data_IF_102907199527
#
_entry.id   IF_102907199527
#
_cell.length_a   1.000
_cell.length_b   1.000
_cell.length_c   1.000
_cell.angle_alpha   90.00
_cell.angle_beta   90.00
_cell.angle_gamma   90.00
#
_symmetry.space_group_name_H-M   'P 1'
#
loop_
_entity.id
_entity.type
_entity.pdbx_description
1 polymer ?
#
# COMPACT_ATOMS: atom_id res chain seq x y z
N UNK A 1 8.09 -54.92 -17.13
CA UNK A 1 7.91 -54.89 -15.59
C UNK A 1 9.17 -53.75 -15.65
N UNK A 2 8.46 -52.15 -15.96
CA UNK A 2 7.48 -51.03 -15.51
C UNK A 2 8.73 -49.78 -15.28
N UNK A 3 8.03 -48.85 -14.72
CA UNK A 3 6.93 -47.80 -16.23
C UNK A 3 7.72 -46.89 -16.72
N UNK A 4 7.34 -46.65 -18.32
CA UNK A 4 7.75 -45.60 -19.01
C UNK A 4 6.89 -44.76 -18.25
N UNK A 5 7.92 -43.83 -17.61
CA UNK A 5 7.28 -42.14 -17.18
C UNK A 5 6.72 -41.44 -18.12
N UNK A 6 5.53 -41.65 -18.46
CA UNK A 6 4.71 -41.18 -18.78
C UNK A 6 4.28 -39.59 -18.33
N UNK A 7 5.27 -38.39 -18.11
CA UNK A 7 4.70 -37.09 -17.83
C UNK A 7 4.49 -36.71 -18.75
N UNK A 8 3.04 -36.70 -18.41
CA UNK A 8 1.44 -35.88 -19.20
C UNK A 8 2.06 -34.85 -19.58
N UNK A 9 2.44 -34.32 -20.83
CA UNK A 9 3.01 -33.11 -21.36
C UNK A 9 2.22 -32.38 -20.95
N UNK A 10 2.58 -31.11 -20.12
CA UNK A 10 1.80 -30.13 -19.72
C UNK A 10 1.18 -28.61 -20.62
N UNK A 11 -0.03 -28.69 -20.63
CA UNK A 11 -0.57 -27.82 -21.92
C UNK A 11 0.70 -26.43 -21.58
N UNK A 12 1.08 -25.88 -22.84
CA UNK A 12 2.40 -25.16 -22.87
C UNK A 12 1.12 -23.77 -22.88
N UNK A 13 1.46 -22.94 -22.99
CA UNK A 13 1.02 -21.24 -22.93
C UNK A 13 1.50 -21.08 -24.43
N UNK A 14 0.32 -20.28 -25.37
CA UNK A 14 0.47 -19.92 -26.26
C UNK A 14 1.92 -19.17 -26.43
N UNK A 15 2.09 -19.10 -28.15
CA UNK A 15 3.45 -17.99 -27.94
C UNK A 15 3.05 -16.90 -28.97
N UNK A 16 1.63 -16.09 -28.01
CA UNK A 16 1.56 -15.33 -28.71
C UNK A 16 1.42 -13.47 -27.96
N UNK A 17 1.27 -12.49 -28.15
CA UNK A 17 0.92 -11.53 -27.21
C UNK A 17 -0.62 -11.07 -26.76
N UNK A 18 -1.18 -11.20 -27.46
CA UNK A 18 -2.70 -11.34 -27.29
C UNK A 18 -2.92 -12.29 -26.25
N UNK A 19 -3.99 -11.65 -25.25
CA UNK A 19 -4.61 -13.07 -24.05
C UNK A 19 -6.27 -12.73 -24.00
N UNK A 20 -6.30 -13.47 -23.33
CA UNK A 20 -7.96 -13.55 -23.48
C UNK A 20 -7.96 -14.21 -21.47
N UNK A 21 -9.25 -14.25 -20.67
CA UNK A 21 -9.69 -14.17 -19.56
C UNK A 21 -8.83 -15.90 -19.44
N UNK A 22 -9.12 -16.65 -20.06
CA UNK A 22 -8.85 -18.07 -20.16
C UNK A 22 -7.25 -18.18 -20.40
N UNK A 23 -6.73 -17.53 -20.82
CA UNK A 23 -5.12 -17.93 -20.92
C UNK A 23 -4.82 -16.94 -19.59
N UNK A 24 -5.29 -15.64 -19.42
CA UNK A 24 -4.72 -15.45 -18.16
C UNK A 24 -5.06 -16.30 -16.97
N UNK A 25 -6.33 -16.80 -16.90
CA UNK A 25 -6.85 -17.58 -15.30
C UNK A 25 -5.71 -19.24 -15.89
N UNK A 26 -5.44 -19.33 -16.67
CA UNK A 26 -3.98 -20.77 -17.33
C UNK A 26 -3.04 -20.31 -17.00
N UNK A 27 -2.62 -18.93 -16.67
CA UNK A 27 -1.10 -18.63 -16.72
C UNK A 27 -0.83 -18.18 -15.22
N UNK A 28 -2.38 -17.95 -14.23
CA UNK A 28 -2.44 -17.84 -13.12
C UNK A 28 -2.09 -18.93 -12.14
N UNK A 29 -2.86 -20.07 -12.49
CA UNK A 29 -2.91 -21.45 -11.83
C UNK A 29 -1.82 -22.03 -12.04
N UNK A 30 -1.23 -22.19 -13.42
CA UNK A 30 0.89 -23.16 -13.23
C UNK A 30 1.45 -21.83 -12.75
N UNK A 31 1.52 -20.31 -12.53
CA UNK A 31 2.13 -19.52 -11.64
C UNK A 31 1.68 -20.05 -10.20
N UNK A 32 0.63 -19.93 -9.60
CA UNK A 32 0.56 -20.53 -8.49
C UNK A 32 0.81 -21.98 -8.42
N UNK A 33 0.99 -22.71 -8.71
CA UNK A 33 1.17 -23.97 -9.17
C UNK A 33 2.61 -24.42 -7.97
N UNK A 34 3.63 -23.30 -9.38
CA UNK A 34 5.03 -23.03 -8.87
C UNK A 34 5.33 -22.12 -7.86
N UNK A 35 4.74 -21.18 -7.27
CA UNK A 35 4.79 -20.54 -5.86
C UNK A 35 3.74 -21.15 -4.78
N UNK A 36 3.14 -22.37 -4.92
CA UNK A 36 2.65 -23.46 -3.91
C UNK A 36 3.85 -24.48 -4.20
N UNK A 37 4.86 -24.89 -4.88
CA UNK A 37 5.94 -25.76 -4.60
C UNK A 37 6.99 -25.28 -4.26
N UNK A 38 6.92 -23.88 -4.07
CA UNK A 38 7.95 -23.28 -3.20
C UNK A 38 7.49 -22.55 -1.80
N UNK A 39 6.49 -22.69 -1.40
CA UNK A 39 5.80 -22.70 0.08
C UNK A 39 5.30 -21.52 0.11
N UNK A 40 5.25 -20.63 -1.34
CA UNK A 40 4.61 -19.59 -0.65
C UNK A 40 3.63 -19.14 -0.27
N UNK A 41 3.60 -18.62 1.31
CA UNK A 41 2.57 -17.95 1.73
C UNK A 41 1.48 -16.54 1.21
N UNK A 42 0.72 -16.77 0.68
CA UNK A 42 -0.29 -15.31 -0.13
C UNK A 42 -1.14 -15.16 0.78
N UNK A 43 -1.59 -14.45 0.64
CA UNK A 43 -3.17 -13.76 1.22
C UNK A 43 -4.21 -14.71 -0.49
N UNK A 44 -5.06 -14.62 -0.07
CA UNK A 44 -5.92 -15.27 -1.60
C UNK A 44 -5.93 -14.08 -2.56
N UNK A 45 -5.67 -14.39 -3.91
CA UNK A 45 -5.39 -13.48 -5.22
C UNK A 45 -6.88 -13.27 -5.81
N UNK A 46 -6.88 -11.61 -6.02
CA UNK A 46 -8.15 -11.05 -6.69
C UNK A 46 -7.64 -10.69 -8.02
N UNK A 47 -7.67 -10.97 -9.44
CA UNK A 47 -6.78 -10.19 -10.21
C UNK A 47 -8.13 -9.40 -10.96
N UNK A 48 -7.96 -8.27 -11.58
CA UNK A 48 -8.78 -7.13 -11.78
C UNK A 48 -7.89 -6.26 -13.39
N UNK A 49 -8.72 -6.63 -14.03
CA UNK A 49 -8.74 -6.15 -15.13
C UNK A 49 -8.76 -4.50 -15.30
N UNK A 50 -8.02 -3.54 -15.83
CA UNK A 50 -7.88 -2.36 -15.82
C UNK A 50 -7.54 -1.63 -16.93
N UNK A 51 -8.22 -0.53 -16.92
CA UNK A 51 -7.53 -0.07 -18.37
C UNK A 51 -6.38 1.58 -17.83
N UNK A 52 -5.79 1.72 -18.84
CA UNK A 52 -4.77 2.40 -18.37
C UNK A 52 -4.93 3.86 -17.66
N UNK A 53 -6.34 4.13 -17.77
CA UNK A 53 -7.13 5.75 -17.22
C UNK A 53 -7.11 5.45 -15.86
N UNK A 54 -8.14 4.19 -15.57
CA UNK A 54 -8.35 3.15 -14.32
C UNK A 54 -7.01 3.15 -12.96
N UNK A 55 -5.51 2.72 -14.44
CA UNK A 55 -4.48 2.74 -13.47
C UNK A 55 -3.74 4.07 -13.02
N UNK A 56 -4.19 4.55 -13.67
CA UNK A 56 -3.72 6.36 -12.92
C UNK A 56 -4.32 7.09 -11.81
N UNK A 57 -5.73 6.79 -12.29
CA UNK A 57 -6.49 7.08 -11.00
C UNK A 57 -6.06 6.45 -9.77
N UNK A 58 -6.06 5.19 -9.58
CA UNK A 58 -6.23 4.27 -8.83
C UNK A 58 -4.31 4.66 -7.99
N UNK A 59 -3.01 5.00 -9.19
CA UNK A 59 -1.90 5.17 -8.35
C UNK A 59 -1.42 7.30 -7.78
N UNK A 60 -2.82 7.51 -7.98
CA UNK A 60 -3.03 8.67 -7.29
C UNK A 60 -3.88 8.93 -6.29
N UNK A 61 -4.52 7.72 -6.14
CA UNK A 61 -5.37 7.23 -4.88
C UNK A 61 -4.49 6.18 -4.23
N UNK A 62 -3.26 6.19 -4.36
CA UNK A 62 -2.01 5.74 -3.65
C UNK A 62 -2.24 3.59 -3.35
N UNK A 63 -3.53 3.60 -4.73
CA UNK A 63 -3.25 2.13 -5.34
C UNK A 63 -5.21 1.73 -4.50
N UNK A 64 -5.27 2.40 -3.88
CA UNK A 64 -6.95 2.28 -2.97
C UNK A 64 -7.86 2.40 -4.30
N UNK A 65 -9.08 1.28 -3.99
CA UNK A 65 -10.21 1.14 -5.09
C UNK A 65 -10.84 2.65 -4.76
N UNK A 66 -10.72 3.30 -3.50
CA UNK A 66 -11.97 3.79 -2.60
C UNK A 66 -10.98 5.01 -2.01
N UNK A 67 -11.12 6.42 -2.47
CA UNK A 67 -10.67 7.29 -1.66
C UNK A 67 -11.36 8.54 -1.35
N UNK A 68 -11.24 9.34 -0.89
CA UNK A 68 -11.78 10.54 -0.50
C UNK A 68 -10.98 11.49 -1.55
N UNK A 69 -11.43 12.47 -2.38
CA UNK A 69 -11.43 13.19 -2.75
C UNK A 69 -10.60 14.69 -2.57
N UNK A 70 -9.15 14.91 -3.14
CA UNK A 70 -8.51 16.07 -2.79
C UNK A 70 -7.63 16.38 -4.07
N UNK A 71 -7.71 17.72 -4.35
CA UNK A 71 -6.62 18.26 -5.11
C UNK A 71 -5.48 17.99 -5.65
N UNK A 72 -4.66 17.33 -4.28
CA UNK A 72 -3.20 17.11 -4.15
C UNK A 72 -3.72 15.55 -5.56
N UNK A 73 -4.03 14.48 -5.25
CA UNK A 73 -3.91 13.24 -6.24
C UNK A 73 -4.80 13.92 -7.80
N UNK A 74 -5.38 14.97 -7.95
CA UNK A 74 -5.19 15.57 -9.48
C UNK A 74 -4.15 16.19 -9.59
N UNK A 75 -3.60 17.11 -9.29
CA UNK A 75 -2.23 17.42 -9.57
C UNK A 75 -1.08 16.04 -9.61
N UNK A 76 -1.56 15.11 -9.21
CA UNK A 76 -0.57 13.84 -9.27
C UNK A 76 -0.67 13.14 -10.53
N UNK A 77 -2.17 12.78 -10.91
CA UNK A 77 -2.78 12.35 -11.73
C UNK A 77 -1.93 13.20 -12.90
N UNK A 78 -2.61 14.57 -13.30
CA UNK A 78 -1.50 15.02 -14.74
C UNK A 78 -0.17 14.88 -14.52
N UNK A 79 0.19 14.54 -13.60
CA UNK A 79 2.20 14.58 -13.59
C UNK A 79 2.08 13.40 -13.60
N UNK A 80 1.36 12.17 -13.53
CA UNK A 80 1.87 11.19 -14.15
C UNK A 80 1.57 10.62 -15.67
N UNK A 81 -0.17 11.38 -15.74
CA UNK A 81 -0.44 10.97 -16.99
C UNK A 81 0.43 11.68 -18.22
N UNK A 82 0.78 12.83 -17.89
CA UNK A 82 2.03 13.90 -18.46
C UNK A 82 3.48 12.92 -19.13
N UNK A 83 3.80 12.51 -18.20
CA UNK A 83 4.85 11.47 -17.76
C UNK A 83 4.53 10.61 -19.08
N UNK A 84 3.53 9.72 -18.75
CA UNK A 84 3.14 8.60 -19.65
C UNK A 84 2.88 9.08 -20.86
N UNK A 85 2.44 9.48 -21.24
CA UNK A 85 2.03 10.31 -22.50
C UNK A 85 3.26 10.86 -23.68
N UNK A 86 4.05 11.05 -22.30
CA UNK A 86 5.35 11.35 -23.27
C UNK A 86 6.60 10.07 -23.27
N UNK A 87 6.22 9.06 -22.90
CA UNK A 87 6.71 7.79 -23.10
C UNK A 87 7.97 8.02 -21.99
N UNK A 88 7.96 8.92 -20.94
CA UNK A 88 9.26 9.12 -20.44
C UNK A 88 9.07 8.33 -19.32
N UNK A 89 8.18 7.74 -18.84
CA UNK A 89 7.69 6.24 -17.69
C UNK A 89 7.16 5.68 -18.44
N UNK A 90 7.47 3.63 -18.55
CA UNK A 90 7.05 2.92 -18.71
C UNK A 90 5.42 3.48 -17.66
N UNK A 91 4.45 2.62 -17.77
CA UNK A 91 3.45 2.56 -16.67
C UNK A 91 3.65 1.03 -15.77
N UNK A 92 4.18 1.29 -14.52
CA UNK A 92 4.78 0.26 -13.98
C UNK A 92 3.16 -0.94 -13.70
N UNK A 93 3.53 -1.89 -14.56
CA UNK A 93 2.57 -3.18 -15.05
C UNK A 93 1.58 -3.51 -14.28
N UNK A 94 1.43 -2.91 -12.72
CA UNK A 94 0.86 -3.39 -11.76
C UNK A 94 0.92 -2.76 -10.68
N UNK A 95 -0.36 -2.55 -9.92
CA UNK A 95 -0.66 -1.99 -8.88
C UNK A 95 -1.19 -3.29 -7.51
N UNK A 96 -0.68 -4.03 -6.48
CA UNK A 96 -1.26 -4.25 -5.65
C UNK A 96 -1.36 -3.99 -4.48
N UNK A 97 -2.50 -4.23 -3.94
CA UNK A 97 -2.86 -3.45 -2.72
C UNK A 97 -3.11 -5.07 -1.61
N UNK A 98 -2.31 -4.85 -0.81
CA UNK A 98 -2.52 -5.65 0.75
C UNK A 98 -3.70 -5.48 1.42
N UNK A 99 -5.04 -6.35 0.55
CA UNK A 99 -6.11 -7.11 1.24
C UNK A 99 -6.38 -8.34 1.55
N UNK A 100 -7.30 -8.74 2.29
CA UNK A 100 -7.49 -10.06 1.99
C UNK A 100 -9.04 -10.28 1.55
N UNK A 101 -9.44 -10.53 0.21
CA UNK A 101 -8.14 -11.41 -0.81
C UNK A 101 -7.53 -9.80 -1.17
N UNK A 102 -6.25 -9.87 -1.67
CA UNK A 102 -5.25 -9.54 -2.44
C UNK A 102 -5.72 -9.20 -3.25
N UNK A 103 -5.92 -7.93 -3.84
CA UNK A 103 -5.69 -7.40 -5.05
C UNK A 103 -4.95 -6.77 -6.24
N UNK A 104 -4.66 -7.35 -7.20
CA UNK A 104 -3.60 -7.13 -8.25
C UNK A 104 -4.29 -6.52 -9.62
N UNK A 105 -3.77 -5.57 -10.18
CA UNK A 105 -4.55 -4.70 -11.07
C UNK A 105 -3.56 -5.50 -12.39
N UNK A 106 -4.37 -5.86 -13.08
CA UNK A 106 -3.55 -5.77 -14.02
C UNK A 106 -3.95 -4.93 -15.61
N UNK A 107 -2.84 -4.06 -16.33
CA UNK A 107 -3.50 -3.29 -17.34
C UNK A 107 -3.98 -4.55 -18.92
N UNK A 108 -5.03 -3.61 -19.52
CA UNK A 108 -5.50 -4.50 -20.81
C UNK A 108 -4.30 -4.03 -21.70
N UNK A 109 -3.72 -3.64 -21.56
CA UNK A 109 -2.74 -3.41 -22.95
C UNK A 109 -1.46 -3.68 -22.52
N UNK A 110 -1.01 -5.37 -21.53
CA UNK A 110 0.11 -5.85 -21.53
C UNK A 110 -0.39 -6.86 -22.21
N UNK A 111 0.99 -7.68 -23.02
CA UNK A 111 0.80 -8.66 -23.63
C UNK A 111 0.80 -9.50 -22.54
N UNK A 112 0.32 -11.22 -23.06
CA UNK A 112 0.18 -12.11 -22.15
C UNK A 112 1.55 -12.42 -21.19
N UNK A 113 2.81 -12.31 -21.94
CA UNK A 113 3.71 -12.52 -21.05
C UNK A 113 4.00 -10.93 -19.84
N UNK A 114 3.29 -9.70 -19.87
CA UNK A 114 3.38 -8.78 -18.75
C UNK A 114 2.22 -9.06 -18.10
N UNK A 115 1.20 -10.21 -19.01
CA UNK A 115 0.48 -10.52 -17.88
C UNK A 115 0.73 -11.58 -16.44
N UNK A 116 1.45 -12.10 -17.39
CA UNK A 116 2.17 -13.41 -15.96
C UNK A 116 3.10 -12.86 -15.55
N UNK A 117 3.77 -12.35 -15.60
CA UNK A 117 5.29 -11.35 -15.02
C UNK A 117 4.49 -10.68 -13.97
N UNK A 118 3.30 -9.67 -14.18
CA UNK A 118 2.44 -8.75 -13.43
C UNK A 118 1.44 -10.11 -12.28
N UNK A 119 1.41 -11.01 -12.95
CA UNK A 119 0.74 -12.23 -11.80
C UNK A 119 1.69 -12.77 -10.98
N UNK A 120 3.40 -12.95 -11.42
CA UNK A 120 4.00 -13.73 -10.39
C UNK A 120 4.69 -12.67 -9.69
N UNK A 121 4.53 -11.00 -9.75
CA UNK A 121 5.35 -10.37 -9.56
C UNK A 121 4.24 -9.96 -8.23
N UNK A 122 3.23 -8.90 -8.61
CA UNK A 122 2.23 -8.49 -7.53
C UNK A 122 1.59 -9.36 -6.76
N UNK A 123 1.23 -10.97 -7.25
CA UNK A 123 0.04 -11.81 -6.78
C UNK A 123 0.80 -12.88 -5.93
N UNK A 124 2.34 -12.93 -6.28
CA UNK A 124 2.52 -14.07 -5.61
C UNK A 124 3.91 -13.00 -4.95
N UNK A 125 4.85 -12.13 -5.46
CA UNK A 125 5.72 -11.83 -4.87
C UNK A 125 5.51 -10.82 -4.31
N UNK A 126 4.67 -9.89 -3.76
CA UNK A 126 4.35 -9.03 -3.30
C UNK A 126 3.13 -9.39 -2.21
N UNK A 127 2.74 -10.26 -2.66
CA UNK A 127 1.53 -10.52 -1.89
C UNK A 127 2.14 -11.66 -0.50
N UNK A 128 3.17 -12.68 -0.85
CA UNK A 128 3.94 -13.18 0.04
C UNK A 128 4.71 -12.28 1.09
N UNK A 129 5.15 -11.36 0.38
CA UNK A 129 6.18 -10.24 1.69
C UNK A 129 4.90 -9.50 2.34
N UNK A 130 4.07 -9.54 1.95
CA UNK A 130 3.23 -8.76 2.81
C UNK A 130 2.56 -9.51 3.86
N UNK A 131 2.22 -10.41 3.16
CA UNK A 131 1.72 -11.44 4.59
C UNK A 131 2.45 -11.90 5.38
N UNK A 132 3.81 -12.32 5.08
CA UNK A 132 5.12 -12.89 6.04
C UNK A 132 5.74 -11.74 6.45
N UNK A 133 5.89 -10.75 6.18
CA UNK A 133 6.79 -9.49 6.98
C UNK A 133 5.69 -9.07 8.11
N UNK A 134 7.04 -8.54 9.41
CA UNK A 134 6.41 -8.55 10.37
C UNK A 134 6.04 -7.34 10.72
N UNK A 135 6.22 -6.10 9.58
CA UNK A 135 6.15 -4.59 9.81
C UNK A 135 4.59 -4.39 9.27
N UNK A 136 3.91 -5.67 8.34
CA UNK A 136 3.24 -5.69 7.79
C UNK A 136 1.89 -6.15 8.91
N UNK A 137 2.52 -7.18 9.21
CA UNK A 137 1.79 -7.89 10.22
C UNK A 137 1.06 -7.28 11.41
N UNK A 138 2.28 -6.04 11.76
CA UNK A 138 2.30 -4.97 13.31
C UNK A 138 1.19 -3.91 12.62
N UNK A 139 1.35 -3.04 11.51
CA UNK A 139 1.24 -2.36 11.44
C UNK A 139 -0.15 -2.25 10.20
N UNK A 140 -0.49 -2.90 9.35
CA UNK A 140 -1.82 -3.47 8.56
C UNK A 140 -2.63 -3.98 8.86
N UNK A 141 -3.67 -3.63 8.58
CA UNK A 141 -5.17 -4.90 8.69
C UNK A 141 -5.38 -4.76 7.58
N UNK A 142 -5.18 -6.10 6.44
CA UNK A 142 -5.66 -6.39 5.14
C UNK A 142 -7.08 -6.61 5.06
N UNK A 143 -7.47 -7.23 6.21
CA UNK A 143 -9.45 -7.50 6.39
C UNK A 143 -9.69 -6.28 6.67
N UNK A 144 -9.44 -5.45 6.99
CA UNK A 144 -10.28 -4.29 7.37
C UNK A 144 -10.13 -3.02 6.66
N UNK A 145 -8.74 -2.72 5.97
CA UNK A 145 -8.07 -1.92 5.09
C UNK A 145 -9.54 -1.42 3.97
N UNK A 146 -10.31 -1.96 3.16
CA UNK A 146 -11.17 -1.47 2.18
C UNK A 146 -12.29 -0.71 3.07
N UNK A 147 -12.98 -1.78 3.92
CA UNK A 147 -14.07 -0.77 4.86
C UNK A 147 -13.82 -0.18 5.40
N UNK A 148 -12.38 0.11 5.76
CA UNK A 148 -11.86 1.45 6.99
C UNK A 148 -11.81 2.75 5.49
N UNK A 149 -11.77 2.68 3.98
CA UNK A 149 -11.31 3.29 3.10
C UNK A 149 -13.06 4.03 2.86
N UNK A 150 -13.77 3.20 2.64
CA UNK A 150 -15.29 3.21 2.20
C UNK A 150 -15.80 4.20 3.37
N UNK A 151 -15.46 3.92 4.83
CA UNK A 151 -15.75 5.02 5.91
C UNK A 151 -15.21 6.45 5.54
N UNK A 152 -14.04 6.34 5.46
CA UNK A 152 -13.09 7.60 5.46
C UNK A 152 -14.16 8.34 4.05
N UNK A 153 -14.06 7.64 3.31
CA UNK A 153 -14.72 8.32 2.35
C UNK A 153 -15.96 9.25 2.31
N UNK A 154 -16.78 8.64 2.93
CA UNK A 154 -18.12 8.79 3.33
C UNK A 154 -17.88 9.96 4.69
N UNK A 155 -17.10 9.76 5.25
CA UNK A 155 -17.04 10.50 6.47
C UNK A 155 -16.58 11.94 5.83
N UNK A 156 -15.40 12.06 4.94
CA UNK A 156 -15.29 13.23 4.58
C UNK A 156 -16.46 13.71 3.69
N UNK A 157 -17.08 12.93 3.28
CA UNK A 157 -17.75 13.84 2.43
C UNK A 157 -18.89 14.35 3.41
N UNK A 158 -19.04 13.55 4.26
CA UNK A 158 -20.29 14.31 5.41
C UNK A 158 -19.72 15.56 6.04
N UNK A 159 -18.66 15.56 6.29
CA UNK A 159 -18.13 16.54 6.75
C UNK A 159 -17.81 17.64 5.86
N UNK A 160 -18.10 17.63 4.32
CA UNK A 160 -17.89 18.67 3.73
C UNK A 160 -19.54 19.53 3.34
N UNK A 161 -20.34 18.14 3.41
CA UNK A 161 -21.86 18.82 3.55
C UNK A 161 -22.23 19.68 4.48
N UNK A 162 -21.46 19.37 5.56
CA UNK A 162 -21.97 20.30 6.95
C UNK A 162 -20.92 21.02 7.34
N UNK A 163 -19.78 21.30 7.36
CA UNK A 163 -18.88 22.00 7.46
C UNK A 163 -18.12 22.84 6.72
N UNK A 164 -18.59 22.68 5.30
CA UNK A 164 -18.02 23.57 4.08
C UNK A 164 -16.99 23.13 3.70
N UNK A 165 -16.70 22.94 2.40
CA UNK A 165 -15.58 22.66 1.45
C UNK A 165 -14.58 23.06 2.18
N UNK A 166 -14.43 24.45 2.09
CA UNK A 166 -12.58 25.22 2.29
C UNK A 166 -12.49 24.77 3.57
N UNK A 167 -13.38 24.62 4.69
CA UNK A 167 -12.90 24.34 6.16
C UNK A 167 -12.70 22.89 6.18
N UNK A 168 -12.75 21.83 5.48
CA UNK A 168 -12.57 20.80 5.73
C UNK A 168 -11.12 20.24 4.46
N UNK A 169 -11.05 20.62 3.54
CA UNK A 169 -9.88 21.21 2.85
C UNK A 169 -8.91 21.65 3.27
N UNK A 170 -8.98 22.83 4.34
CA UNK A 170 -7.51 23.40 4.91
C UNK A 170 -7.30 22.85 6.17
N UNK A 171 -7.75 21.87 6.73
CA UNK A 171 -7.76 21.02 7.70
C UNK A 171 -7.16 19.80 7.02
N UNK A 172 -7.42 19.04 5.58
CA UNK A 172 -7.40 17.63 5.23
C UNK A 172 -5.80 18.38 4.40
N UNK A 173 -5.23 19.24 4.16
CA UNK A 173 -4.40 19.72 3.57
C UNK A 173 -3.53 19.64 4.54
N UNK A 174 -3.61 20.72 5.97
CA UNK A 174 -2.81 20.36 6.86
C UNK A 174 -2.30 19.00 7.46
N UNK A 175 -3.35 18.05 7.21
CA UNK A 175 -2.57 16.74 7.76
C UNK A 175 -1.93 15.74 6.88
N UNK A 176 -2.09 16.39 5.44
CA UNK A 176 -1.27 15.70 4.29
C UNK A 176 -0.22 15.84 4.35
N UNK A 177 -0.04 17.73 4.60
CA UNK A 177 1.36 18.12 4.74
C UNK A 177 2.06 17.29 5.95
N UNK A 178 1.50 16.92 7.44
CA UNK A 178 2.03 16.28 8.30
C UNK A 178 2.27 14.76 8.59
N UNK A 179 1.83 14.13 7.42
CA UNK A 179 1.33 12.61 6.52
C UNK A 179 2.83 12.09 7.11
N UNK A 180 3.52 12.30 6.93
CA UNK A 180 5.25 11.45 7.02
C UNK A 180 5.18 11.50 8.59
N UNK A 181 4.75 12.72 9.46
CA UNK A 181 5.24 12.55 10.55
C UNK A 181 4.33 12.22 11.46
N UNK A 182 2.96 11.18 10.78
CA UNK A 182 2.07 11.00 11.69
C UNK A 182 1.71 9.56 11.74
N UNK A 183 3.42 8.95 11.72
CA UNK A 183 3.12 7.63 11.58
C UNK A 183 4.37 7.06 13.53
N UNK A 184 3.97 6.20 14.00
CA UNK A 184 4.70 5.43 15.07
C UNK A 184 5.46 4.50 14.37
N UNK A 185 6.85 4.82 14.97
CA UNK A 185 8.16 3.70 14.32
C UNK A 185 8.57 3.05 15.52
N UNK A 186 7.80 3.34 16.72
CA UNK A 186 8.50 2.20 17.44
C UNK A 186 7.82 1.47 18.76
N UNK A 187 6.14 2.06 18.76
CA UNK A 187 5.06 1.80 20.07
C UNK A 187 4.20 0.88 19.43
N UNK A 188 3.82 -0.38 19.63
CA UNK A 188 2.62 -1.13 19.25
C UNK A 188 1.53 -0.37 20.04
N UNK A 189 1.11 0.52 19.36
CA UNK A 189 -0.79 -0.19 20.03
C UNK A 189 -1.23 -1.29 19.49
N UNK A 190 -2.20 -1.89 20.50
CA UNK A 190 -3.02 -2.99 20.07
C UNK A 190 -4.19 -2.82 19.07
N UNK A 191 -4.14 -3.92 18.17
CA UNK A 191 -5.48 -4.23 17.29
C UNK A 191 -6.46 -3.66 18.08
N UNK A 192 -7.34 -2.76 17.72
CA UNK A 192 -9.01 -2.50 17.96
C UNK A 192 -10.09 -2.81 17.13
N UNK A 193 -10.89 -3.41 17.02
CA UNK A 193 -11.77 -3.96 16.40
C UNK A 193 -12.52 -2.25 16.17
N UNK A 194 -13.43 -2.50 14.78
CA UNK A 194 -14.09 -0.93 14.27
C UNK A 194 -15.27 -0.83 15.13
N UNK A 195 -16.06 -2.28 15.55
CA UNK A 195 -17.15 -1.87 16.43
C UNK A 195 -17.03 -1.41 17.57
N UNK A 196 -15.85 -1.75 18.72
CA UNK A 196 -14.82 -1.01 20.08
C UNK A 196 -14.47 -0.13 19.45
N UNK A 197 -14.03 0.46 18.32
CA UNK A 197 -14.07 1.67 18.10
C UNK A 197 -15.17 2.79 17.92
N UNK A 198 -16.20 2.60 17.60
CA UNK A 198 -17.04 2.66 17.39
C UNK A 198 -17.60 3.52 19.02
N UNK A 199 -17.81 2.44 19.57
CA UNK A 199 -18.30 2.21 21.23
C UNK A 199 -17.02 3.25 21.90
N UNK A 200 -16.07 3.02 21.17
CA UNK A 200 -14.58 4.26 21.87
C UNK A 200 -15.29 5.51 21.41
N UNK A 201 -15.63 5.45 20.38
CA UNK A 201 -15.80 7.00 20.09
C UNK A 201 -17.07 7.79 20.76
N UNK A 202 -18.07 7.18 20.91
CA UNK A 202 -19.27 7.30 21.50
C UNK A 202 -18.89 7.49 23.27
N UNK A 203 -17.88 6.79 23.73
CA UNK A 203 -17.37 6.99 25.02
C UNK A 203 -16.60 8.48 25.14
N UNK A 204 -15.71 8.16 24.20
CA UNK A 204 -14.56 9.61 24.31
C UNK A 204 -15.33 10.73 23.87
N UNK A 205 -16.25 11.28 23.41
CA UNK A 205 -17.23 12.32 22.89
C UNK A 205 -18.10 12.84 24.17
N UNK A 206 -18.60 11.17 24.70
CA UNK A 206 -19.21 11.60 26.20
C UNK A 206 -17.96 12.39 27.37
N UNK A 207 -17.10 11.57 27.04
CA UNK A 207 -15.75 12.09 28.38
C UNK A 207 -15.26 14.01 28.26
N UNK A 208 -15.48 14.15 27.04
CA UNK A 208 -14.61 14.87 26.30
C UNK A 208 -15.70 16.02 26.68
N UNK A 209 -17.07 15.68 26.32
CA UNK A 209 -17.78 16.50 27.06
C UNK A 209 -18.05 16.86 28.51
N UNK A 210 -17.75 15.78 29.10
CA UNK A 210 -17.39 16.46 30.29
C UNK A 210 -16.31 17.23 31.31
N UNK A 211 -15.20 16.80 30.30
CA UNK A 211 -13.76 17.80 30.46
C UNK A 211 -13.78 19.11 29.99
N UNK A 212 -14.73 19.84 29.03
CA UNK A 212 -15.26 21.14 28.57
C UNK A 212 -15.90 21.80 30.05
N UNK A 213 -16.81 20.69 30.64
CA UNK A 213 -17.77 20.96 31.59
C UNK A 213 -16.99 21.58 33.08
N UNK A 214 -15.74 21.34 33.02
CA UNK A 214 -14.80 21.62 34.14
C UNK A 214 -14.57 22.57 34.17
N UNK A 215 -14.01 23.14 32.89
CA UNK A 215 -13.46 24.32 32.47
C UNK A 215 -14.61 25.40 32.75
N UNK A 216 -15.81 25.46 32.52
CA UNK A 216 -16.33 26.08 32.58
C UNK A 216 -17.42 26.33 34.49
N UNK A 217 -16.66 25.54 34.90
CA UNK A 217 -16.78 25.75 36.32
C UNK A 217 -16.54 26.94 37.49
N UNK A 218 -17.61 27.96 37.01
CA UNK A 218 -16.79 29.66 37.56
C UNK A 218 -17.34 29.05 39.17
N UNK A 219 -16.45 28.41 40.16
CA UNK A 219 -15.78 28.28 41.55
C UNK A 219 -14.94 29.57 41.43
N UNK A 220 -15.52 30.08 42.73
CA UNK A 220 -14.13 31.23 43.37
C UNK A 220 -12.61 30.58 43.67
N UNK A 221 -11.54 30.75 43.18
CA UNK A 221 -10.35 30.21 43.60
C UNK A 221 -10.36 30.37 44.45
N UNK A 222 -9.78 29.77 45.79
CA UNK A 222 -8.40 30.00 46.99
C UNK A 222 -7.56 30.18 46.83
N UNK A 223 -6.80 31.13 46.99
CA UNK A 223 -5.57 31.51 46.15
C UNK A 223 -4.61 30.18 47.22
N UNK A 224 -4.24 29.06 46.23
CA UNK A 224 -3.02 28.09 46.68
C UNK A 224 -2.32 29.00 45.64
N UNK A 225 -0.84 29.01 46.87
CA UNK A 225 -0.13 29.42 46.25
C UNK A 225 1.13 28.42 45.27
N UNK A 226 1.15 29.33 43.93
CA UNK A 226 1.50 28.89 43.09
C UNK A 226 3.18 28.41 43.24
N UNK A 227 3.65 27.21 43.43
CA UNK A 227 4.60 26.50 43.49
C UNK A 227 4.86 26.24 42.01
N UNK A 228 5.96 27.56 41.62
CA UNK A 228 6.71 27.41 40.28
C UNK A 228 7.48 26.52 40.05
N UNK A 229 6.54 24.72 39.79
CA UNK A 229 7.01 23.56 39.15
C UNK A 229 7.67 23.97 37.68
N UNK A 230 8.95 24.41 37.23
CA UNK A 230 9.65 24.91 36.11
C UNK A 230 8.51 24.03 34.80
N UNK A 231 8.70 24.49 33.69
CA UNK A 231 7.63 24.17 32.84
C UNK A 231 7.50 23.03 32.53
N UNK A 232 6.29 22.42 32.83
CA UNK A 232 5.57 21.51 32.81
C UNK A 232 6.00 20.57 31.31
N UNK A 233 6.47 20.14 31.66
CA UNK A 233 6.96 18.83 29.81
C UNK A 233 5.28 18.37 29.41
N UNK A 234 5.06 18.72 28.36
CA UNK A 234 3.56 18.71 27.87
C UNK A 234 4.45 18.03 26.59
N UNK A 235 3.46 17.07 25.83
CA UNK A 235 2.75 15.70 26.61
C UNK A 235 4.03 15.07 27.93
N UNK A 236 3.46 14.72 28.55
CA UNK A 236 4.74 14.36 29.76
C UNK A 236 5.52 12.93 29.32
N UNK A 237 4.80 12.02 28.14
CA UNK A 237 6.09 11.41 27.55
C UNK A 237 5.91 11.99 25.88
N UNK A 238 7.22 12.00 25.13
CA UNK A 238 7.02 12.72 23.97
C UNK A 238 6.71 11.77 22.83
N UNK A 239 6.07 12.46 21.98
CA UNK A 239 5.01 11.86 21.34
C UNK A 239 5.67 11.81 19.77
N UNK A 240 6.44 11.00 19.04
CA UNK A 240 6.97 10.93 17.76
C UNK A 240 5.63 11.12 16.33
N UNK A 241 4.42 10.25 16.69
CA UNK A 241 3.32 10.87 15.90
C UNK A 241 2.79 12.14 16.00
N UNK A 242 2.85 12.93 15.14
CA UNK A 242 2.74 14.62 15.35
C UNK A 242 0.73 14.37 15.49
N UNK A 243 0.47 13.67 14.48
CA UNK A 243 -1.43 13.50 13.70
C UNK A 243 -1.82 12.62 15.19
N UNK A 244 -1.35 11.86 15.90
CA UNK A 244 -1.49 11.02 17.31
C UNK A 244 -1.58 12.34 18.50
N UNK A 245 -0.35 13.49 18.44
CA UNK A 245 -0.37 14.47 19.43
C UNK A 245 -1.75 15.27 19.28
N UNK A 246 -1.65 15.64 17.89
CA UNK A 246 -2.95 16.83 17.57
C UNK A 246 -4.30 16.06 18.14
N UNK A 247 -4.67 15.25 17.76
CA UNK A 247 -6.09 13.94 17.82
C UNK A 247 -5.82 14.31 19.52
N UNK A 248 -5.01 14.14 20.47
CA UNK A 248 -5.62 13.66 21.62
C UNK A 248 -5.12 15.06 22.64
N UNK A 249 -4.11 15.62 22.12
CA UNK A 249 -4.28 16.82 22.85
C UNK A 249 -4.53 18.06 22.46
N UNK A 250 -5.10 18.48 21.29
CA UNK A 250 -5.14 19.77 20.90
C UNK A 250 -6.54 20.19 21.13
N UNK A 251 -6.71 20.71 22.45
CA UNK A 251 -7.95 21.72 22.86
C UNK A 251 -8.77 22.11 22.39
N UNK A 252 -8.33 22.99 20.81
CA UNK A 252 -9.49 23.52 19.84
C UNK A 252 -9.91 22.99 19.05
N UNK A 253 -9.47 21.42 18.67
CA UNK A 253 -9.75 21.00 17.78
C UNK A 253 -11.53 19.72 18.26
N UNK A 254 -12.24 20.47 17.01
CA UNK A 254 -13.83 19.90 17.19
C UNK A 254 -13.62 18.12 16.74
N UNK A 255 -15.04 17.68 17.25
CA UNK A 255 -15.05 15.98 17.68
C UNK A 255 -14.70 15.96 15.76
N UNK A 256 -15.44 16.63 14.82
CA UNK A 256 -15.37 15.83 13.45
C UNK A 256 -13.88 16.19 12.65
N UNK A 257 -13.35 17.13 13.27
CA UNK A 257 -11.31 17.80 12.83
C UNK A 257 -10.77 16.47 13.21
N UNK A 258 -11.03 16.07 14.80
CA UNK A 258 -10.14 14.91 15.83
C UNK A 258 -10.10 13.28 14.58
N UNK A 259 -11.49 13.30 14.18
CA UNK A 259 -11.76 12.55 13.54
C UNK A 259 -11.31 12.42 12.26
N UNK A 260 -11.47 13.83 11.13
CA UNK A 260 -10.24 13.52 9.64
C UNK A 260 -8.70 13.56 10.23
N UNK A 261 -8.20 13.80 11.26
CA UNK A 261 -6.88 13.98 11.87
C UNK A 261 -6.71 12.02 12.21
N UNK A 262 -7.47 11.73 12.42
CA UNK A 262 -7.13 9.83 12.89
C UNK A 262 -7.61 9.30 11.76
N UNK A 263 -8.22 9.89 10.59
CA UNK A 263 -8.49 9.01 9.36
C UNK A 263 -6.70 9.09 8.43
N UNK A 264 -6.68 10.21 8.51
CA UNK A 264 -4.82 10.85 7.61
C UNK A 264 -3.97 10.03 8.27
N UNK A 265 -3.96 9.78 10.00
CA UNK A 265 -3.18 9.34 10.81
C UNK A 265 -3.04 7.43 10.12
N UNK A 266 -4.53 6.93 10.42
CA UNK A 266 -4.51 5.74 9.97
C UNK A 266 -3.93 5.00 8.91
N UNK A 267 -4.42 6.14 7.40
CA UNK A 267 -3.76 5.80 6.44
C UNK A 267 -2.31 5.94 6.25
N UNK A 268 -1.50 7.10 6.78
CA UNK A 268 -0.60 7.22 6.89
C UNK A 268 0.45 5.86 7.50
N UNK A 269 -0.26 5.45 8.48
CA UNK A 269 0.51 4.31 9.58
C UNK A 269 0.55 2.93 8.75
N UNK A 270 -0.83 2.97 7.88
CA UNK A 270 -1.06 1.68 6.95
C UNK A 270 0.31 1.59 5.52
N UNK A 271 0.75 2.70 5.33
CA UNK A 271 1.48 3.09 3.90
C UNK A 271 2.73 2.74 4.72
N UNK A 272 3.01 3.57 6.16
CA UNK A 272 4.25 3.27 6.40
C UNK A 272 5.36 1.80 6.35
N UNK A 273 4.97 0.98 6.01
CA UNK A 273 5.74 -0.21 6.21
C UNK A 273 6.30 -0.24 4.71
N UNK A 274 5.30 -0.11 3.54
CA UNK A 274 5.86 -0.04 2.24
C UNK A 274 6.97 0.98 1.76
N UNK A 275 7.22 1.58 2.27
CA UNK A 275 7.91 2.94 2.14
C UNK A 275 9.22 2.17 2.72
N UNK A 276 8.97 1.98 4.34
CA UNK A 276 10.34 1.16 4.92
C UNK A 276 10.85 -0.01 4.24
N UNK A 277 10.18 -0.75 3.54
CA UNK A 277 10.85 -1.96 3.65
C UNK A 277 10.94 -1.74 1.80
N UNK A 278 10.98 -0.66 0.84
CA UNK A 278 10.75 -0.53 0.06
C UNK A 278 11.77 -1.38 -1.03
N UNK A 279 13.02 -1.56 -0.66
CA UNK A 279 14.32 -2.07 -1.52
C UNK A 279 13.75 -3.59 -1.13
N UNK A 280 13.58 -4.10 -0.03
CA UNK A 280 13.13 -5.60 0.33
C UNK A 280 11.73 -5.85 -0.26
N UNK A 281 10.88 -5.16 -0.06
CA UNK A 281 9.62 -5.63 -0.96
C UNK A 281 9.67 -5.75 -2.46
N UNK A 282 10.49 -5.13 -2.99
CA UNK A 282 10.88 -5.26 -4.94
C UNK A 282 11.46 -6.28 -4.94
N UNK A 283 12.83 -6.00 -4.05
CA UNK A 283 13.31 -7.20 -4.40
C UNK A 283 13.38 -8.92 -4.03
N UNK A 284 11.92 -8.88 -3.20
CA UNK A 284 11.55 -10.37 -3.31
C UNK A 284 10.36 -10.39 -4.31
N UNK A 285 9.30 -9.54 -4.41
CA UNK A 285 8.93 -9.93 -5.65
C UNK A 285 9.77 -9.93 -7.22
N UNK A 286 10.86 -8.99 -7.46
CA UNK A 286 11.71 -9.77 -8.51
C UNK A 286 12.51 -10.72 -8.65
N UNK A 287 12.42 -11.30 -7.29
CA UNK A 287 13.21 -12.46 -7.17
C UNK A 287 12.40 -13.57 -7.36
N UNK A 288 11.01 -13.35 -7.23
CA UNK A 288 10.01 -14.51 -7.01
C UNK A 288 9.69 -14.26 -8.78
N UNK A 289 8.83 -13.34 -9.19
CA UNK A 289 8.75 -13.58 -10.60
C UNK A 289 10.16 -14.09 -11.87
N UNK A 290 11.05 -13.63 -11.13
CA UNK A 290 12.25 -14.60 -12.16
C UNK A 290 12.19 -15.71 -12.07
N UNK A 291 12.43 -16.34 -10.82
CA UNK A 291 12.56 -17.79 -10.34
C UNK A 291 11.13 -18.27 -10.98
N UNK A 292 10.15 -18.26 -10.58
CA UNK A 292 8.83 -18.23 -10.94
C UNK A 292 8.40 -18.90 -12.70
N UNK A 293 8.82 -17.67 -13.34
CA UNK A 293 8.89 -17.57 -15.21
C UNK A 293 10.00 -18.42 -15.39
N UNK A 294 11.57 -18.54 -14.54
CA UNK A 294 12.33 -19.70 -15.33
C UNK A 294 11.35 -21.33 -14.82
N UNK A 295 10.75 -21.54 -13.78
CA UNK A 295 10.70 -22.67 -13.28
C UNK A 295 9.61 -23.24 -14.92
N UNK A 296 8.74 -22.71 -15.04
CA UNK A 296 7.72 -22.58 -16.07
C UNK A 296 8.54 -22.84 -17.43
N UNK A 297 9.69 -21.72 -17.50
CA UNK A 297 10.33 -22.41 -19.05
C UNK A 297 10.80 -23.75 -18.39
N UNK A 298 11.42 -24.05 -17.76
CA UNK A 298 12.04 -25.19 -17.44
C UNK A 298 11.50 -26.37 -18.00
N UNK A 299 10.01 -26.08 -17.08
CA UNK A 299 9.01 -27.34 -17.28
C UNK A 299 8.23 -27.29 -19.06
N UNK A 300 8.49 -26.58 -19.36
CA UNK A 300 8.06 -26.16 -21.04
C UNK A 300 6.57 -25.86 -21.04
N UNK A 301 6.43 -25.40 -19.89
CA UNK A 301 4.99 -24.62 -19.73
C UNK A 301 4.91 -22.74 -20.80
N UNK A 302 6.30 -22.48 -20.68
CA UNK A 302 6.00 -21.07 -21.67
C UNK A 302 7.74 -21.19 -22.89
N UNK A 303 7.53 -20.61 -23.86
CA UNK A 303 8.03 -20.61 -24.98
C UNK A 303 9.50 -19.75 -24.98
N UNK A 304 10.26 -19.66 -25.86
CA UNK A 304 11.30 -18.85 -25.94
C UNK A 304 10.83 -17.62 -26.12
N UNK A 305 9.81 -17.01 -27.12
CA UNK A 305 9.23 -15.92 -27.68
C UNK A 305 9.08 -15.30 -25.89
N UNK A 306 8.17 -15.70 -25.36
CA UNK A 306 7.83 -15.52 -23.85
C UNK A 306 9.27 -15.28 -23.12
N UNK A 307 9.77 -15.71 -23.12
CA UNK A 307 11.00 -15.83 -22.30
C UNK A 307 12.37 -14.53 -22.87
N UNK A 308 12.38 -14.37 -23.79
CA UNK A 308 12.75 -13.04 -24.44
C UNK A 308 12.18 -11.68 -24.25
N UNK A 309 10.87 -11.75 -24.37
CA UNK A 309 9.88 -10.66 -24.09
C UNK A 309 10.22 -10.63 -22.36
N UNK A 310 9.94 -11.67 -21.24
CA UNK A 310 10.00 -11.46 -19.79
C UNK A 310 11.86 -10.90 -20.07
N UNK A 311 12.55 -11.73 -20.35
CA UNK A 311 14.51 -11.11 -19.87
C UNK A 311 14.62 -9.59 -20.33
N UNK A 312 13.78 -8.81 -21.60
CA UNK A 312 13.67 -7.89 -22.01
C UNK A 312 13.41 -6.70 -20.54
N UNK A 313 11.91 -7.19 -20.29
CA UNK A 313 11.05 -6.60 -19.56
C UNK A 313 12.25 -6.48 -18.07
N UNK A 314 12.37 -7.75 -17.32
CA UNK A 314 13.27 -7.90 -16.45
C UNK A 314 14.46 -6.93 -16.35
N UNK A 315 15.28 -6.96 -17.34
CA UNK A 315 16.17 -6.54 -17.56
C UNK A 315 16.52 -5.11 -17.37
N UNK A 316 15.12 -4.17 -18.16
CA UNK A 316 15.01 -2.87 -17.83
C UNK A 316 14.77 -2.56 -16.61
N UNK A 317 13.89 -3.23 -15.97
CA UNK A 317 13.49 -3.04 -14.35
C UNK A 317 14.51 -2.98 -13.20
N UNK A 318 15.79 -4.15 -13.79
CA UNK A 318 16.89 -4.10 -12.60
C UNK A 318 18.19 -3.66 -13.11
N UNK A 319 18.04 -2.46 -14.35
CA UNK A 319 19.27 -1.97 -14.12
C UNK A 319 19.38 -0.95 -13.66
N UNK A 320 21.23 -0.59 -13.06
CA UNK A 320 21.27 0.53 -11.80
C UNK A 320 22.61 1.50 -13.53
N UNK A 321 21.96 2.47 -13.31
CA UNK A 321 23.18 2.94 -14.17
C UNK A 321 24.18 2.94 -13.36
N UNK A 322 25.61 3.16 -13.43
CA UNK A 322 26.93 3.25 -12.80
C UNK A 322 27.26 4.75 -12.15
N UNK A 323 27.53 4.71 -11.26
CA UNK A 323 27.62 6.27 -10.05
C UNK A 323 27.99 7.42 -10.50
N UNK A 324 28.80 7.33 -12.08
CA UNK A 324 29.27 8.36 -12.65
C UNK A 324 28.48 8.34 -14.06
N UNK A 325 27.51 7.68 -14.22
CA UNK A 325 26.05 8.40 -15.11
C UNK A 325 25.78 9.35 -14.99
N UNK A 326 25.39 10.42 -16.21
CA UNK A 326 24.32 11.62 -16.18
C UNK A 326 23.05 11.07 -15.45
N UNK A 327 22.79 10.14 -15.88
CA UNK A 327 21.46 9.45 -15.78
C UNK A 327 21.70 8.81 -14.38
N UNK A 328 21.92 8.64 -13.34
CA UNK A 328 22.40 8.34 -12.19
C UNK A 328 21.75 9.04 -11.37
N UNK A 329 19.92 8.17 -10.72
CA UNK A 329 18.97 8.72 -9.96
C UNK A 329 18.84 8.73 -8.26
N UNK A 330 20.18 7.89 -8.30
CA UNK A 330 19.96 7.02 -6.93
C UNK A 330 20.19 5.34 -6.79
N UNK A 331 19.62 4.92 -6.02
CA UNK A 331 19.78 3.12 -5.93
C UNK A 331 18.71 2.85 -6.39
N UNK A 332 18.68 2.34 -7.39
CA UNK A 332 17.18 0.90 -7.80
C UNK A 332 16.83 0.28 -6.68
N UNK A 333 16.02 0.33 -6.03
CA UNK A 333 15.21 -0.66 -5.31
C UNK A 333 15.42 -2.01 -5.71
N UNK A 334 14.97 -2.48 -6.72
CA UNK A 334 14.67 -3.46 -7.81
C UNK A 334 16.01 -4.35 -8.30
N UNK A 335 16.81 -3.41 -8.37
CA UNK A 335 18.16 -3.52 -8.53
C UNK A 335 19.28 -4.24 -7.63
N UNK A 336 19.18 -3.92 -6.37
CA UNK A 336 20.03 -3.52 -5.31
C UNK A 336 19.06 -5.32 -4.38
N UNK A 337 17.55 -4.66 -4.69
CA UNK A 337 16.92 -5.93 -3.63
C UNK A 337 16.97 -7.34 -4.45
N UNK A 338 16.85 -7.14 -5.94
CA UNK A 338 17.17 -8.98 -6.22
C UNK A 338 18.49 -9.61 -5.74
N UNK A 339 19.42 -8.85 -6.05
CA UNK A 339 21.12 -8.98 -5.93
C UNK A 339 20.99 -9.63 -4.69
N UNK A 340 20.73 -8.86 -3.46
CA UNK A 340 20.36 -9.63 -2.40
C UNK A 340 19.63 -10.89 -1.73
N UNK A 341 18.38 -10.84 -2.77
CA UNK A 341 17.99 -12.24 -2.57
C UNK A 341 18.14 -13.09 -3.46
N UNK A 342 18.66 -12.93 -4.47
CA UNK A 342 19.84 -13.49 -5.27
C UNK A 342 20.99 -14.12 -4.48
N UNK A 343 21.74 -13.39 -3.48
CA UNK A 343 22.86 -13.98 -2.54
C UNK A 343 22.46 -14.73 -1.78
N UNK A 344 21.33 -14.43 -0.61
CA UNK A 344 20.69 -15.41 0.16
C UNK A 344 20.05 -16.68 -0.21
N UNK A 345 19.95 -16.76 -1.19
CA UNK A 345 19.29 -17.79 -1.74
C UNK A 345 20.05 -19.63 -1.49
#
# INVERSE_FOLDING_TARGET
MSESDNKTRRPRLPEQSEWTFDLIEQAHEEIRRVAKNFALDTYPNQLEVITAEQMMDAYTSVGMPVSYNHWSFGKHFMATEKSYRRGQMGLAYEIVINSNPCIAYLMEENSLTMQALVIAHASYGHNSFFKGNYLFRTWTDADAIIDYMVFAKNYIAECEQRHGFDAVEELLDSCHALQNYGVDRYKRPAKLSLEKERARQKEREAYLQTQVNDLWRTLPRREEVAVDQGPNRFPPEPQENLLYFFEKYAPLLEPWQREVVRIIRKISQYFYPQRQTQVMNEGWATFWHYTILNQLYEEGVVGDGFMIEFLQSHTNVVYQPPVGSPYYSGINPYALGFNMMRDIR
#
